data_IF_307773225619
#
_entry.id   IF_307773225619
#
_cell.length_a   1.000
_cell.length_b   1.000
_cell.length_c   1.000
_cell.angle_alpha   90.00
_cell.angle_beta   90.00
_cell.angle_gamma   90.00
#
_symmetry.space_group_name_H-M   'P 1'
#
loop_
_entity.id
_entity.type
_entity.pdbx_description
1 polymer ?
#
# COMPACT_ATOMS: atom_id res chain seq x y z
N UNK A 1 8.77 -0.39 -10.50
CA UNK A 1 7.92 0.87 -9.87
C UNK A 1 5.99 0.85 -10.53
N UNK A 2 5.58 0.60 -9.23
CA UNK A 2 4.13 0.25 -9.50
C UNK A 2 3.14 1.20 -8.76
N UNK A 3 2.43 1.59 -9.67
CA UNK A 3 1.17 2.58 -9.09
C UNK A 3 -0.20 2.14 -8.67
N UNK A 4 -0.72 2.27 -7.67
CA UNK A 4 -2.03 1.50 -6.96
C UNK A 4 -2.97 2.72 -6.77
N UNK A 5 -4.05 2.85 -7.91
CA UNK A 5 -4.84 4.39 -7.78
C UNK A 5 -6.23 3.63 -7.53
N UNK A 6 -6.88 4.25 -6.25
CA UNK A 6 -7.92 3.26 -5.79
C UNK A 6 -7.25 2.38 -4.78
N UNK A 7 -6.32 2.32 -3.94
CA UNK A 7 -5.62 1.25 -3.36
C UNK A 7 -6.24 0.71 -2.22
N UNK A 8 -7.29 1.13 -1.96
CA UNK A 8 -8.23 1.47 -0.19
C UNK A 8 -7.52 0.19 0.45
N UNK A 9 -7.33 -0.34 1.03
CA UNK A 9 -6.75 -1.34 1.92
C UNK A 9 -5.67 -2.04 2.38
N UNK A 10 -4.95 -1.78 1.07
CA UNK A 10 -3.78 -1.66 0.16
C UNK A 10 -3.44 -3.54 -0.16
N UNK A 11 -4.51 -4.04 0.02
CA UNK A 11 -4.59 -5.62 -0.29
C UNK A 11 -3.38 -5.74 -1.67
N UNK A 12 -3.78 -5.16 -2.39
CA UNK A 12 -2.96 -5.58 -3.73
C UNK A 12 -1.78 -5.42 -3.63
N UNK A 13 -1.11 -3.86 -2.97
CA UNK A 13 -0.17 -4.11 -3.09
C UNK A 13 0.53 -4.29 -2.26
N UNK A 14 0.20 -4.96 -1.21
CA UNK A 14 1.08 -5.92 -0.04
C UNK A 14 1.19 -6.99 -0.29
N UNK A 15 0.19 -7.47 -0.97
CA UNK A 15 0.84 -9.13 -1.30
C UNK A 15 1.65 -9.37 -2.46
N UNK A 16 1.15 -7.88 -3.61
CA UNK A 16 2.32 -7.98 -5.05
C UNK A 16 3.71 -7.69 -4.01
N UNK A 17 3.91 -7.18 -3.04
CA UNK A 17 5.19 -6.54 -2.64
C UNK A 17 5.94 -7.86 -1.92
N UNK A 18 5.11 -8.81 -0.97
CA UNK A 18 5.70 -9.96 -0.38
C UNK A 18 6.32 -11.19 -2.10
N UNK A 19 5.33 -10.79 -3.43
CA UNK A 19 5.84 -11.85 -4.10
C UNK A 19 7.23 -11.73 -5.22
N UNK A 20 7.05 -10.15 -5.18
CA UNK A 20 8.16 -9.27 -5.94
C UNK A 20 8.60 -8.12 -4.99
N UNK A 21 9.74 -8.64 -4.47
CA UNK A 21 10.68 -8.05 -3.34
C UNK A 21 11.50 -7.02 -3.73
N UNK A 22 11.64 -6.87 -5.26
CA UNK A 22 12.33 -5.93 -6.08
C UNK A 22 11.50 -4.77 -6.26
N UNK A 23 10.24 -4.64 -6.19
CA UNK A 23 9.29 -3.87 -6.40
C UNK A 23 8.94 -2.66 -6.16
N UNK A 24 8.55 -1.84 -6.17
CA UNK A 24 8.17 -0.55 -5.18
C UNK A 24 6.56 -0.48 -5.77
N UNK A 25 5.62 -0.33 -4.06
CA UNK A 25 4.63 0.32 -4.78
C UNK A 25 3.92 1.31 -4.15
N UNK A 26 3.54 2.35 -4.74
CA UNK A 26 2.90 3.55 -4.72
C UNK A 26 1.30 3.57 -4.76
N UNK A 27 0.62 3.67 -3.92
CA UNK A 27 -0.62 3.75 -3.89
C UNK A 27 -1.18 5.37 -3.59
N UNK A 28 -2.12 5.51 -3.91
CA UNK A 28 -3.18 6.47 -3.42
C UNK A 28 -5.07 6.26 -3.41
N UNK A 29 -5.75 6.67 -2.44
CA UNK A 29 -7.06 6.58 -2.52
C UNK A 29 -7.38 7.59 -1.86
N UNK A 30 -8.69 8.05 -1.78
CA UNK A 30 -9.67 9.53 -1.19
C UNK A 30 -9.88 8.99 -0.20
N UNK A 31 -10.15 7.90 0.30
CA UNK A 31 -10.99 7.35 1.59
C UNK A 31 -9.95 7.25 2.76
N UNK A 32 -9.51 8.26 3.55
CA UNK A 32 -8.54 8.63 4.34
C UNK A 32 -8.62 6.99 5.82
N UNK A 33 -10.05 6.88 5.68
CA UNK A 33 -9.77 5.67 6.90
C UNK A 33 -9.46 4.20 6.37
N UNK A 34 -9.39 3.96 5.07
CA UNK A 34 -8.98 3.18 4.58
C UNK A 34 -7.47 3.11 4.42
N UNK A 35 -6.61 4.25 4.65
CA UNK A 35 -5.19 4.47 4.06
C UNK A 35 -4.47 4.15 5.52
N UNK A 36 -5.13 4.50 6.63
CA UNK A 36 -4.84 4.78 7.77
C UNK A 36 -4.48 2.87 8.55
N UNK A 37 -6.36 2.48 7.90
CA UNK A 37 -5.92 0.60 7.97
C UNK A 37 -5.15 -0.15 7.40
N UNK A 38 -4.68 0.76 6.09
CA UNK A 38 -3.68 0.10 4.83
C UNK A 38 -2.09 0.35 5.60
N UNK A 39 -1.44 1.23 6.33
CA UNK A 39 -0.46 1.45 6.81
C UNK A 39 0.01 0.76 7.83
N UNK A 40 -0.94 0.41 8.57
CA UNK A 40 -1.35 -0.68 9.66
C UNK A 40 -1.05 -2.37 9.07
N UNK A 41 -1.58 -2.21 8.03
CA UNK A 41 -1.51 -3.46 7.45
C UNK A 41 0.34 -3.70 6.78
N UNK A 42 0.84 -2.83 6.12
CA UNK A 42 1.69 -2.58 5.45
C UNK A 42 3.13 -2.89 6.47
N UNK A 43 3.07 -2.29 7.79
CA UNK A 43 3.56 -2.54 9.07
C UNK A 43 3.54 -3.84 9.36
N UNK A 44 2.06 -4.63 9.59
CA UNK A 44 2.02 -5.78 9.83
C UNK A 44 2.57 -7.04 9.21
N UNK A 45 2.14 -6.48 7.88
CA UNK A 45 2.96 -7.52 6.66
C UNK A 45 4.58 -7.30 6.21
N UNK A 46 5.23 -6.50 7.35
CA UNK A 46 6.68 -6.57 7.07
C UNK A 46 7.22 -5.61 5.95
N UNK A 47 6.47 -5.19 4.70
CA UNK A 47 6.65 -4.68 3.50
C UNK A 47 6.88 -3.03 3.45
N UNK A 48 7.05 -2.49 4.49
CA UNK A 48 6.70 -0.85 4.86
C UNK A 48 8.12 -0.39 4.17
N UNK A 49 8.91 -1.00 3.71
CA UNK A 49 10.09 -0.40 3.10
C UNK A 49 9.96 -0.23 1.44
N UNK A 50 9.44 -0.92 0.65
CA UNK A 50 9.05 -0.81 -0.51
C UNK A 50 6.97 -0.79 -0.80
N UNK A 51 6.08 -0.34 0.20
CA UNK A 51 4.72 0.19 -0.29
C UNK A 51 4.50 1.59 0.86
N UNK A 52 3.82 2.10 -0.03
CA UNK A 52 3.88 3.17 0.36
C UNK A 52 2.32 3.74 0.23
N UNK A 53 1.32 4.01 0.95
CA UNK A 53 -0.12 3.97 0.89
C UNK A 53 -0.37 5.83 1.34
N UNK A 54 -0.97 6.24 0.64
CA UNK A 54 -1.39 7.60 0.49
C UNK A 54 -2.77 8.40 0.24
N UNK A 55 -3.23 9.04 1.44
CA UNK A 55 -4.44 9.94 1.26
C UNK A 55 -4.21 11.25 -0.10
N UNK A 56 -5.22 11.33 -0.60
CA UNK A 56 -5.42 12.27 -1.45
C UNK A 56 -6.37 13.28 -0.62
N UNK A 57 -6.80 13.03 0.26
CA UNK A 57 -7.84 14.02 1.25
C UNK A 57 -6.50 14.30 2.79
#
# INVERSE_FOLDING_TARGET
MVADIGCGHGRASIKSAQAFPKSIYIGYDIHEPSIIRANEKVKQFGVKDRVFLNSLI
#
